data_IF_596551889922
#
_entry.id   IF_596551889922
#
_cell.length_a   1.000
_cell.length_b   1.000
_cell.length_c   1.000
_cell.angle_alpha   90.00
_cell.angle_beta   90.00
_cell.angle_gamma   90.00
#
_symmetry.space_group_name_H-M   'P 1'
#
loop_
_entity.id
_entity.type
_entity.pdbx_description
1 polymer ?
#
# COMPACT_ATOMS: atom_id res chain seq x y z
N UNK A 1 -24.36 -15.67 -15.82
CA UNK A 1 -23.09 -16.12 -16.40
C UNK A 1 -23.19 -17.85 -16.37
N UNK A 2 -22.56 -18.16 -17.62
CA UNK A 2 -23.04 -20.11 -18.20
C UNK A 2 -21.75 -20.31 -17.41
N UNK A 3 -21.56 -21.21 -16.83
CA UNK A 3 -20.78 -21.84 -15.50
C UNK A 3 -19.91 -22.69 -16.66
N UNK A 4 -19.99 -22.99 -17.89
CA UNK A 4 -18.93 -23.95 -18.64
C UNK A 4 -17.84 -22.55 -19.55
N UNK A 5 -18.25 -20.83 -19.33
CA UNK A 5 -17.66 -19.82 -20.07
C UNK A 5 -17.76 -19.05 -19.41
N UNK A 6 -16.83 -19.07 -17.72
CA UNK A 6 -16.90 -17.90 -16.70
C UNK A 6 -15.84 -16.66 -17.42
N UNK A 7 -16.90 -15.22 -16.80
CA UNK A 7 -16.36 -14.13 -17.70
C UNK A 7 -15.82 -13.42 -16.31
N UNK A 8 -14.97 -12.53 -16.11
CA UNK A 8 -15.18 -11.83 -15.43
C UNK A 8 -15.23 -9.93 -16.03
N UNK A 9 -16.76 -9.23 -15.54
CA UNK A 9 -17.35 -8.59 -16.46
C UNK A 9 -16.46 -7.01 -14.95
N UNK A 10 -16.36 -5.59 -15.56
CA UNK A 10 -15.65 -4.57 -14.91
C UNK A 10 -16.67 -4.17 -15.87
N UNK A 11 -17.44 -3.20 -14.87
CA UNK A 11 -18.81 -2.98 -15.03
C UNK A 11 -19.05 -1.25 -13.89
N UNK A 12 -19.53 -0.25 -13.77
CA UNK A 12 -20.36 0.78 -13.27
C UNK A 12 -21.37 0.43 -12.85
N UNK A 13 -21.93 -0.11 -11.66
CA UNK A 13 -22.88 0.53 -11.71
C UNK A 13 -23.52 1.24 -10.51
N UNK A 14 -24.92 1.86 -10.86
CA UNK A 14 -24.61 3.34 -10.80
C UNK A 14 -25.42 3.27 -9.54
N UNK A 15 -24.92 4.30 -8.37
CA UNK A 15 -25.60 3.98 -6.70
C UNK A 15 -27.20 4.21 -7.48
N UNK A 16 -27.78 3.31 -6.28
CA UNK A 16 -29.06 3.25 -6.21
C UNK A 16 -29.64 2.89 -4.85
N UNK A 17 -31.10 2.39 -4.63
CA UNK A 17 -31.68 1.87 -3.54
C UNK A 17 -30.92 0.39 -3.51
N UNK A 18 -31.05 -0.28 -4.55
CA UNK A 18 -30.36 -1.92 -4.63
C UNK A 18 -29.34 -1.60 -4.16
N UNK A 19 -28.18 -0.96 -4.24
CA UNK A 19 -26.69 -0.54 -4.03
C UNK A 19 -26.92 -0.36 -2.38
N UNK A 20 -26.34 -0.86 -1.50
CA UNK A 20 -27.03 -0.86 -0.06
C UNK A 20 -25.34 -0.68 0.41
N UNK A 21 -24.66 0.22 1.26
CA UNK A 21 -23.56 0.27 2.14
C UNK A 21 -23.70 0.23 3.41
N UNK A 22 -23.04 -0.96 3.97
CA UNK A 22 -23.60 -0.83 5.39
C UNK A 22 -22.37 0.11 6.61
N UNK A 23 -22.31 0.36 7.52
CA UNK A 23 -22.09 1.21 8.55
C UNK A 23 -21.08 0.24 9.06
N UNK A 24 -20.39 -0.87 8.90
CA UNK A 24 -19.30 -1.93 9.81
C UNK A 24 -18.11 -1.54 9.41
N UNK A 25 -17.64 -0.46 8.99
CA UNK A 25 -15.86 -0.40 8.57
C UNK A 25 -15.32 0.08 10.13
N UNK A 26 -14.93 -0.97 11.08
CA UNK A 26 -14.62 0.12 12.27
C UNK A 26 -13.06 -1.02 12.49
N UNK A 27 -11.84 -0.36 11.89
CA UNK A 27 -11.09 -1.38 11.91
C UNK A 27 -9.72 -0.79 12.62
N UNK A 28 -8.65 -0.90 12.94
CA UNK A 28 -7.35 -0.56 14.00
C UNK A 28 -6.77 0.56 13.19
N UNK A 29 -6.74 -0.01 12.09
CA UNK A 29 -5.67 0.38 10.75
C UNK A 29 -6.94 0.73 9.28
N UNK A 30 -6.54 1.53 8.57
CA UNK A 30 -6.82 1.65 7.29
C UNK A 30 -8.49 2.57 7.37
N UNK A 31 -8.85 2.76 8.72
CA UNK A 31 -10.16 3.70 8.82
C UNK A 31 -10.88 4.47 7.22
N UNK A 32 -9.61 5.31 6.84
CA UNK A 32 -9.73 6.09 5.68
C UNK A 32 -10.15 5.54 4.49
N UNK A 33 -10.55 4.02 4.15
CA UNK A 33 -10.24 3.26 2.79
C UNK A 33 -11.69 3.46 2.85
N UNK A 34 -12.45 3.13 4.38
CA UNK A 34 -14.04 2.75 4.12
C UNK A 34 -14.24 1.95 3.58
N UNK A 35 -13.66 0.60 3.49
CA UNK A 35 -13.78 -0.76 2.56
C UNK A 35 -14.84 -1.56 2.90
N UNK A 36 -16.01 -0.40 3.74
CA UNK A 36 -17.68 -0.91 4.11
C UNK A 36 -18.25 -2.51 2.94
N UNK A 37 -19.05 -3.10 3.39
CA UNK A 37 -19.73 -3.76 3.21
C UNK A 37 -20.64 -3.15 1.96
N UNK A 38 -20.39 -3.85 0.75
CA UNK A 38 -21.58 -3.48 -0.09
C UNK A 38 -22.68 -4.33 -0.80
N UNK A 39 -23.52 -3.97 -0.42
CA UNK A 39 -24.98 -5.15 -1.11
C UNK A 39 -25.41 -4.58 -2.16
N UNK A 40 -25.97 -5.96 -3.37
CA UNK A 40 -26.57 -5.31 -4.44
C UNK A 40 -27.62 -6.30 -4.36
N UNK A 41 -28.42 -5.52 -4.22
CA UNK A 41 -30.46 -6.43 -4.43
C UNK A 41 -30.17 -5.99 -5.58
N UNK A 42 -30.34 -7.22 -6.59
CA UNK A 42 -30.85 -6.93 -8.33
C UNK A 42 -30.42 -5.83 -8.88
N UNK A 43 -29.12 -5.05 -8.02
CA UNK A 43 -28.02 -4.04 -8.91
C UNK A 43 -27.83 -4.55 -10.18
N UNK A 44 -28.51 -3.73 -11.12
CA UNK A 44 -28.03 -3.92 -12.67
C UNK A 44 -26.55 -2.88 -12.96
N UNK A 45 -25.60 -3.53 -13.98
CA UNK A 45 -25.00 -2.15 -14.50
C UNK A 45 -25.83 -2.62 -16.14
N UNK A 46 -25.92 -0.83 -16.69
CA UNK A 46 -26.18 -1.00 -17.99
C UNK A 46 -25.52 -1.13 -18.84
N UNK A 47 -25.59 -1.89 -20.12
CA UNK A 47 -24.72 -2.45 -20.85
C UNK A 47 -23.54 -1.29 -21.50
N UNK A 48 -24.17 -0.08 -21.77
CA UNK A 48 -23.26 0.79 -22.34
C UNK A 48 -22.33 1.68 -20.86
N UNK A 49 -22.41 0.52 -19.68
CA UNK A 49 -21.33 0.60 -18.47
C UNK A 49 -20.59 -0.07 -17.84
N UNK A 50 -20.61 -1.34 -18.97
CA UNK A 50 -19.63 -2.41 -19.04
C UNK A 50 -18.74 -1.74 -19.54
N UNK A 51 -17.46 -1.97 -18.89
CA UNK A 51 -16.14 -1.61 -19.67
C UNK A 51 -15.31 -2.59 -20.11
N UNK A 52 -15.43 -3.66 -19.91
CA UNK A 52 -14.49 -4.69 -20.45
C UNK A 52 -15.82 -6.42 -19.74
N UNK A 53 -15.47 -7.22 -20.28
CA UNK A 53 -15.44 -8.09 -20.66
C UNK A 53 -14.39 -9.30 -20.83
N UNK A 54 -14.10 -10.02 -20.11
CA UNK A 54 -11.98 -10.77 -19.87
C UNK A 54 -12.67 -12.13 -19.29
N UNK A 55 -11.74 -13.21 -19.76
CA UNK A 55 -11.58 -14.19 -19.49
C UNK A 55 -11.30 -14.64 -17.94
N UNK A 56 -11.54 -15.47 -16.70
CA UNK A 56 -10.65 -15.74 -15.40
C UNK A 56 -9.50 -15.60 -16.08
N UNK A 57 -8.07 -15.73 -14.83
CA UNK A 57 -6.99 -15.82 -15.02
C UNK A 57 -5.95 -14.34 -15.45
N UNK A 58 -4.92 -14.56 -15.59
CA UNK A 58 -3.30 -13.93 -16.09
C UNK A 58 -3.93 -13.39 -17.33
N UNK A 59 -4.12 -11.59 -17.62
CA UNK A 59 -4.75 -10.98 -18.63
C UNK A 59 -4.38 -10.05 -18.96
N UNK A 60 -3.86 -9.59 -20.18
CA UNK A 60 -2.88 -9.01 -20.48
C UNK A 60 -3.76 -7.48 -21.06
N UNK A 61 -5.44 -7.77 -20.71
CA UNK A 61 -6.17 -6.30 -20.99
C UNK A 61 -5.47 -5.28 -20.23
N UNK A 62 -5.26 -3.67 -20.87
CA UNK A 62 -4.81 -2.78 -20.27
C UNK A 62 -5.73 -2.42 -19.33
N UNK A 63 -7.54 -2.57 -18.56
CA UNK A 63 -8.04 -1.92 -18.18
C UNK A 63 -7.52 -2.92 -16.16
N UNK A 64 -7.38 -4.31 -16.78
CA UNK A 64 -6.62 -5.03 -16.15
C UNK A 64 -5.11 -4.91 -15.08
N UNK A 65 -4.29 -4.61 -16.27
CA UNK A 65 -3.21 -4.01 -15.99
C UNK A 65 -3.03 -2.87 -15.02
N UNK A 66 -4.06 -2.10 -15.79
CA UNK A 66 -3.87 -0.87 -14.77
C UNK A 66 -4.25 -0.48 -13.69
N UNK A 67 -5.61 -1.28 -13.39
CA UNK A 67 -5.86 -1.56 -11.96
C UNK A 67 -5.18 -2.46 -11.17
N UNK A 68 -4.15 -3.22 -11.72
CA UNK A 68 -3.32 -4.03 -10.77
C UNK A 68 -1.92 -3.21 -10.67
N UNK A 69 -1.80 -2.31 -11.62
CA UNK A 69 -0.31 -1.80 -11.32
C UNK A 69 -0.58 -0.56 -10.67
N UNK A 70 -1.46 0.15 -11.06
CA UNK A 70 -2.59 1.65 -9.61
C UNK A 70 -2.21 1.03 -8.34
N UNK A 71 -2.70 -0.37 -7.87
CA UNK A 71 -3.01 -0.42 -6.74
C UNK A 71 -1.60 -1.42 -6.00
N UNK A 72 -0.61 -1.70 -6.77
CA UNK A 72 1.13 -1.70 -6.37
C UNK A 72 1.37 -0.79 -6.04
N UNK A 73 1.65 -0.38 -6.74
CA UNK A 73 2.09 1.16 -6.73
C UNK A 73 1.72 2.16 -5.48
N UNK A 74 0.85 2.57 -5.56
CA UNK A 74 -0.22 2.95 -4.47
C UNK A 74 -0.36 2.73 -2.85
N UNK A 75 -0.37 0.87 -2.95
CA UNK A 75 -0.14 0.42 -1.37
C UNK A 75 1.15 0.44 -1.26
N UNK A 76 1.98 0.34 -2.28
CA UNK A 76 3.66 0.40 -1.83
C UNK A 76 3.76 1.97 -0.86
N UNK A 77 3.78 3.15 -1.76
CA UNK A 77 3.28 4.22 -1.19
C UNK A 77 2.69 4.67 0.29
N UNK A 78 1.82 4.23 0.34
CA UNK A 78 1.02 4.32 1.76
C UNK A 78 2.08 3.64 3.04
N UNK A 79 2.34 2.59 2.51
CA UNK A 79 3.45 1.84 3.77
C UNK A 79 5.02 2.92 3.42
N UNK A 80 5.25 3.38 2.58
CA UNK A 80 6.09 3.90 2.87
C UNK A 80 5.75 5.23 3.32
N UNK A 81 5.08 5.90 3.39
CA UNK A 81 3.98 7.02 4.25
C UNK A 81 4.54 6.68 5.75
N UNK A 82 3.61 5.26 5.81
CA UNK A 82 3.32 5.10 7.45
C UNK A 82 5.29 4.89 8.22
N UNK A 83 6.07 4.11 7.45
CA UNK A 83 7.38 4.29 7.65
C UNK A 83 8.20 5.27 7.93
N UNK A 84 8.28 6.40 6.98
CA UNK A 84 8.64 7.72 6.92
C UNK A 84 7.53 8.11 8.36
N UNK A 85 6.18 8.41 8.89
CA UNK A 85 6.17 8.64 10.06
C UNK A 85 6.43 8.37 11.25
N UNK A 86 6.88 7.13 11.15
CA UNK A 86 7.59 6.21 12.33
C UNK A 86 9.11 6.76 12.07
N UNK A 87 9.50 6.96 11.01
CA UNK A 87 11.34 7.83 11.79
C UNK A 87 11.44 9.04 12.16
N UNK A 88 10.71 9.76 11.72
CA UNK A 88 10.13 11.34 12.20
C UNK A 88 9.85 11.22 13.70
N UNK A 89 9.27 10.12 13.99
CA UNK A 89 8.71 10.17 15.67
C UNK A 89 9.74 9.87 16.23
N UNK A 90 10.54 8.55 15.46
CA UNK A 90 12.18 8.22 16.49
C UNK A 90 12.78 9.34 16.77
N UNK A 91 12.98 10.33 15.25
CA UNK A 91 13.87 11.09 15.98
C UNK A 91 13.72 12.22 16.84
N UNK A 92 12.70 12.47 16.41
CA UNK A 92 11.83 13.61 17.74
C UNK A 92 12.38 12.63 18.75
N UNK A 93 11.71 11.86 18.88
CA UNK A 93 11.63 10.79 20.86
C UNK A 93 13.32 11.23 21.08
N UNK A 94 13.87 10.76 20.34
CA UNK A 94 15.94 10.55 20.64
C UNK A 94 16.73 11.99 20.80
N UNK A 95 16.12 13.29 20.35
CA UNK A 95 16.37 14.17 20.77
C UNK A 95 15.26 15.04 21.97
N UNK A 96 14.71 14.59 22.15
CA UNK A 96 13.33 15.00 23.54
C UNK A 96 14.05 14.41 24.45
N UNK A 97 14.11 12.54 24.57
CA UNK A 97 14.21 12.08 26.03
C UNK A 97 16.17 12.12 26.50
N UNK A 98 15.77 11.94 27.42
CA UNK A 98 17.09 11.44 28.34
C UNK A 98 17.23 10.67 28.79
N UNK A 99 18.25 10.42 28.82
CA UNK A 99 18.26 8.48 29.49
C UNK A 99 18.57 8.80 31.37
N UNK A 100 17.74 8.54 32.30
CA UNK A 100 17.29 8.29 33.66
C UNK A 100 19.12 8.06 34.55
N UNK A 101 19.28 7.02 33.58
CA UNK A 101 21.18 7.02 34.16
C UNK A 101 21.92 7.80 33.72
N UNK A 102 22.18 8.22 33.02
CA UNK A 102 23.61 9.38 32.30
C UNK A 102 23.23 10.75 32.26
N UNK A 103 22.06 10.78 31.89
CA UNK A 103 21.38 12.44 31.77
C UNK A 103 21.56 12.76 30.67
N UNK A 104 22.27 11.70 29.77
CA UNK A 104 22.50 11.98 28.12
C UNK A 104 21.30 12.00 27.45
N UNK A 105 21.29 13.14 26.32
CA UNK A 105 20.19 12.72 25.39
C UNK A 105 20.34 11.66 24.75
N UNK A 106 19.11 10.72 24.25
CA UNK A 106 19.24 9.39 23.75
C UNK A 106 19.51 9.71 22.27
N UNK A 107 19.74 10.69 21.61
CA UNK A 107 20.29 11.32 20.26
C UNK A 107 21.69 11.03 20.59
N UNK A 108 22.47 11.16 21.30
CA UNK A 108 23.92 10.59 22.18
C UNK A 108 23.96 8.79 22.26
N UNK A 109 23.30 8.58 22.36
CA UNK A 109 23.24 6.90 22.61
C UNK A 109 23.32 6.43 21.07
N UNK A 110 24.85 5.50 21.00
CA UNK A 110 25.22 5.26 19.92
C UNK A 110 24.04 3.98 19.31
N UNK A 111 23.34 2.72 19.81
CA UNK A 111 22.52 2.00 19.79
C UNK A 111 21.45 2.64 19.31
N UNK A 112 20.97 4.25 19.94
CA UNK A 112 19.84 4.50 19.29
C UNK A 112 20.07 5.50 17.60
N UNK A 113 21.00 5.76 17.71
CA UNK A 113 21.86 6.51 16.57
C UNK A 113 22.31 5.25 15.44
N UNK A 114 21.90 4.26 15.98
CA UNK A 114 22.67 3.43 15.08
C UNK A 114 21.79 2.48 14.21
N UNK A 115 20.53 2.42 15.72
CA UNK A 115 18.64 2.28 14.76
C UNK A 115 17.83 2.90 14.05
N UNK A 116 18.12 4.38 14.10
CA UNK A 116 17.97 5.49 12.88
C UNK A 116 18.35 5.84 11.73
N UNK A 117 20.12 5.05 12.09
CA UNK A 117 20.53 5.42 10.32
C UNK A 117 20.06 3.91 9.80
N UNK A 118 19.80 2.82 10.72
CA UNK A 118 19.45 1.60 9.87
C UNK A 118 17.78 1.62 9.64
N UNK A 119 17.07 1.78 10.30
CA UNK A 119 15.86 2.38 9.73
C UNK A 119 15.68 3.32 8.64
N UNK A 120 16.58 4.60 8.57
CA UNK A 120 16.65 6.04 7.62
C UNK A 120 17.64 5.39 6.08
N UNK A 121 18.17 4.01 5.98
CA UNK A 121 18.75 3.21 5.28
C UNK A 121 18.03 2.33 4.59
N UNK A 122 17.08 1.74 4.95
CA UNK A 122 16.26 0.70 4.74
C UNK A 122 14.59 1.73 3.87
N UNK A 123 14.30 3.20 4.35
CA UNK A 123 13.39 4.00 3.95
C UNK A 123 13.76 4.12 2.32
N UNK A 124 14.90 4.97 2.52
CA UNK A 124 15.65 5.49 1.49
C UNK A 124 16.11 4.57 0.30
N UNK A 125 16.40 3.77 0.55
CA UNK A 125 16.78 2.30 -0.89
C UNK A 125 15.03 1.91 -1.36
N UNK A 126 14.20 2.46 -1.23
CA UNK A 126 12.50 2.37 -1.68
C UNK A 126 12.74 3.09 -2.39
N UNK A 127 12.31 4.40 -2.46
CA UNK A 127 11.93 5.38 -3.13
C UNK A 127 12.57 5.84 -4.27
N UNK A 128 13.61 5.21 -4.39
CA UNK A 128 13.57 5.56 -6.22
C UNK A 128 12.86 3.84 -6.78
N UNK A 129 12.70 2.78 -5.75
CA UNK A 129 12.31 1.86 -6.90
C UNK A 129 10.83 2.30 -6.72
N UNK A 130 10.18 2.62 -6.37
CA UNK A 130 8.68 3.35 -6.27
C UNK A 130 8.36 4.10 -7.71
N UNK A 131 9.27 5.32 -7.41
CA UNK A 131 9.45 6.37 -8.42
C UNK A 131 9.44 5.89 -9.53
N UNK A 132 10.88 4.91 -9.54
CA UNK A 132 11.14 4.61 -11.42
C UNK A 132 9.86 3.52 -11.47
N UNK A 133 9.30 2.79 -10.98
CA UNK A 133 8.53 2.07 -11.21
C UNK A 133 6.42 2.78 -11.50
N UNK A 134 6.49 3.61 -10.96
CA UNK A 134 5.43 4.76 -11.25
C UNK A 134 5.85 5.66 -12.72
N UNK A 135 6.63 5.57 -12.78
CA UNK A 135 7.15 6.37 -14.03
C UNK A 135 7.31 5.52 -15.58
N UNK A 136 7.53 4.03 -15.34
CA UNK A 136 7.34 2.66 -15.93
C UNK A 136 6.15 2.64 -16.08
N UNK A 137 5.31 2.75 -15.39
CA UNK A 137 4.10 2.67 -15.71
C UNK A 137 3.00 3.61 -16.16
N UNK A 138 3.71 4.87 -15.92
CA UNK A 138 2.96 5.83 -16.68
C UNK A 138 3.23 6.32 -18.48
N UNK A 139 4.80 5.81 -18.44
CA UNK A 139 5.20 5.61 -19.39
C UNK A 139 5.14 4.60 -20.61
N UNK A 140 4.23 3.63 -20.11
CA UNK A 140 4.22 2.12 -20.64
C UNK A 140 5.20 1.43 -20.96
N UNK A 141 5.93 1.59 -20.27
CA UNK A 141 7.40 1.11 -20.45
C UNK A 141 7.46 -0.78 -21.02
N UNK A 142 7.96 -1.64 -22.26
CA UNK A 142 7.92 -3.11 -22.13
C UNK A 142 8.98 -3.81 -21.21
N UNK A 143 8.30 -4.30 -19.96
CA UNK A 143 8.56 -5.34 -19.18
C UNK A 143 8.33 -6.94 -19.34
N UNK A 144 7.43 -7.20 -20.12
CA UNK A 144 6.53 -8.24 -20.38
C UNK A 144 6.32 -9.35 -19.11
N UNK A 145 6.78 -10.49 -19.16
CA UNK A 145 5.80 -11.23 -18.09
C UNK A 145 6.97 -10.53 -16.44
N UNK A 146 8.22 -10.01 -16.30
CA UNK A 146 8.65 -9.33 -15.11
C UNK A 146 7.47 -8.41 -14.49
N UNK A 147 6.55 -8.02 -15.47
CA UNK A 147 5.88 -6.91 -14.72
C UNK A 147 5.00 -7.44 -13.04
N UNK A 148 4.91 -8.29 -13.37
CA UNK A 148 4.28 -8.88 -11.95
C UNK A 148 5.12 -8.73 -10.80
N UNK A 149 6.67 -9.39 -11.11
CA UNK A 149 7.52 -9.43 -10.09
C UNK A 149 8.11 -7.91 -9.58
N UNK A 150 7.96 -6.69 -10.49
CA UNK A 150 8.42 -5.65 -10.21
C UNK A 150 7.61 -5.08 -9.22
N UNK A 151 6.07 -5.43 -9.59
CA UNK A 151 5.31 -4.54 -8.86
C UNK A 151 5.03 -5.16 -7.81
N UNK A 152 4.46 -6.14 -8.02
CA UNK A 152 4.20 -6.98 -6.66
C UNK A 152 5.84 -7.41 -5.40
N UNK A 153 6.45 -7.23 -6.00
CA UNK A 153 8.02 -7.29 -5.59
C UNK A 153 8.18 -6.13 -4.81
N UNK A 154 8.19 -5.03 -5.36
CA UNK A 154 8.16 -3.51 -4.83
C UNK A 154 6.88 -3.77 -3.61
N UNK A 155 5.59 -3.86 -3.61
CA UNK A 155 4.85 -3.69 -2.45
C UNK A 155 5.53 -4.38 -1.23
N UNK A 156 5.82 -5.76 -1.78
CA UNK A 156 5.84 -6.48 -0.32
C UNK A 156 7.39 -5.97 0.16
N UNK A 157 8.14 -5.59 -0.89
CA UNK A 157 9.48 -4.72 -0.11
C UNK A 157 9.19 -3.46 0.69
N UNK A 158 7.62 -2.95 0.03
CA UNK A 158 7.43 -1.52 0.72
C UNK A 158 7.03 -2.05 2.16
N UNK A 159 5.80 -3.17 2.31
CA UNK A 159 5.82 -3.87 3.28
C UNK A 159 6.57 -4.45 4.69
N UNK A 160 7.49 -4.88 4.42
CA UNK A 160 8.71 -5.60 4.92
C UNK A 160 9.21 -4.24 5.39
N UNK A 161 9.51 -3.45 4.98
CA UNK A 161 10.25 -2.06 5.20
C UNK A 161 9.59 -1.39 5.98
N UNK A 162 8.35 -1.39 5.80
CA UNK A 162 7.48 0.10 6.91
C UNK A 162 7.45 -1.16 8.40
N UNK A 163 7.27 -2.33 8.51
CA UNK A 163 7.16 -2.95 9.39
C UNK A 163 8.29 -2.85 10.23
N UNK A 164 9.58 -3.19 9.28
CA UNK A 164 11.19 -3.33 9.92
C UNK A 164 11.22 -2.00 10.64
N UNK A 165 10.97 -0.78 9.90
CA UNK A 165 11.34 0.94 10.50
C UNK A 165 10.61 0.92 12.04
N UNK A 166 8.90 0.54 11.63
CA UNK A 166 7.88 1.17 12.81
C UNK A 166 8.25 -0.13 14.28
N UNK A 167 9.05 -1.32 14.36
CA UNK A 167 9.78 -2.36 15.06
C UNK A 167 10.78 -1.45 15.79
N UNK A 168 11.72 -1.11 15.30
CA UNK A 168 12.74 0.02 15.16
C UNK A 168 12.32 1.10 16.60
N UNK A 169 11.41 1.90 15.34
CA UNK A 169 10.89 3.27 16.13
C UNK A 169 9.96 3.14 17.36
N UNK A 170 9.52 1.77 17.67
CA UNK A 170 8.97 1.51 18.75
C UNK A 170 10.29 1.72 19.90
N UNK A 171 11.57 0.37 19.66
CA UNK A 171 12.71 0.08 20.66
C UNK A 171 13.07 1.50 20.74
N UNK A 172 13.31 2.49 19.90
CA UNK A 172 14.11 3.86 19.64
C UNK A 172 13.13 4.58 21.06
N UNK A 173 11.82 4.15 20.89
CA UNK A 173 11.08 4.83 21.82
C UNK A 173 10.98 4.49 22.94
N UNK A 174 11.62 3.50 23.68
CA UNK A 174 11.74 2.42 25.17
C UNK A 174 9.92 1.94 25.24
N UNK A 175 9.40 1.33 24.05
CA UNK A 175 8.29 -0.04 24.18
C UNK A 175 9.07 -1.02 23.86
#
# INVERSE_FOLDING_TARGET
>A
SDPEDPKLVYAFVPRSEQVVTRDDWDTLGMRGSQSRTTELHGAVAPADRVARIVAPGPNPDPIVFGIFSVFEVLLASVYTGIARRALELAVETAGKRRSKKTGKSYAQDPDIRWRIADMSLAYEALLPQIAALARDVDEQADHGALWFTLLSGTKHRAVTMAKHVVDQAVLTAGG
#
